data_IF_170170971019
#
_entry.id   IF_170170971019
#
_cell.length_a   1.000
_cell.length_b   1.000
_cell.length_c   1.000
_cell.angle_alpha   90.00
_cell.angle_beta   90.00
_cell.angle_gamma   90.00
#
_symmetry.space_group_name_H-M   'P 1'
#
loop_
_entity.id
_entity.type
_entity.pdbx_description
1 polymer ?
#
# COMPACT_ATOMS: atom_id res chain seq x y z
N UNK A 1 -5.41 31.70 -3.08
CA UNK A 1 -3.73 31.81 -3.31
C UNK A 1 -3.19 30.31 -2.41
N UNK A 2 -2.76 29.38 -3.09
CA UNK A 2 -2.24 28.64 -3.09
C UNK A 2 -0.93 28.27 -2.31
N UNK A 3 -0.23 27.67 -1.62
CA UNK A 3 0.88 27.94 -0.92
C UNK A 3 1.93 27.30 -1.41
N UNK A 4 3.05 27.50 -2.16
CA UNK A 4 3.41 25.94 -2.62
C UNK A 4 4.94 25.67 -1.86
N UNK A 5 4.71 25.46 -0.84
CA UNK A 5 5.74 24.94 -0.04
C UNK A 5 4.94 23.77 1.24
N UNK A 6 4.30 22.76 0.66
CA UNK A 6 4.06 21.36 1.22
C UNK A 6 5.48 20.72 0.24
N UNK A 7 6.78 20.26 0.58
CA UNK A 7 7.49 19.26 -0.07
C UNK A 7 5.97 17.98 -0.54
N UNK A 8 5.92 18.02 -1.36
CA UNK A 8 4.88 17.00 -1.89
C UNK A 8 5.36 15.54 -1.42
N UNK A 9 5.12 15.33 -0.47
CA UNK A 9 5.75 14.03 0.06
C UNK A 9 5.64 13.61 -0.67
N UNK A 10 6.72 12.93 -1.93
CA UNK A 10 6.65 11.76 -2.42
C UNK A 10 6.16 10.40 -2.21
N UNK A 11 4.96 10.53 -1.85
CA UNK A 11 4.27 9.16 -1.99
C UNK A 11 4.91 8.00 -2.27
N UNK A 12 5.78 7.06 -2.17
CA UNK A 12 6.12 6.37 -2.85
C UNK A 12 4.89 6.03 -4.14
N UNK A 13 5.62 5.71 -5.04
CA UNK A 13 4.74 5.13 -5.98
C UNK A 13 5.33 4.13 -7.07
N UNK A 14 4.50 2.64 -7.02
CA UNK A 14 5.09 1.95 -7.66
C UNK A 14 5.38 2.84 -9.32
N UNK A 15 6.31 2.74 -9.86
CA UNK A 15 7.27 2.49 -11.21
C UNK A 15 6.68 1.38 -11.89
N UNK A 16 5.50 1.70 -12.72
CA UNK A 16 5.15 0.04 -14.11
C UNK A 16 5.54 1.60 -15.18
N UNK A 17 6.47 0.72 -16.08
CA UNK A 17 6.29 0.93 -17.01
C UNK A 17 6.57 2.76 -17.58
N UNK A 18 7.65 3.19 -16.38
CA UNK A 18 8.05 4.61 -16.53
C UNK A 18 6.77 5.73 -16.04
N UNK A 19 6.18 5.39 -15.62
CA UNK A 19 5.02 5.79 -15.05
C UNK A 19 4.91 5.57 -13.12
N UNK A 20 4.19 6.90 -12.74
CA UNK A 20 3.73 6.58 -11.80
C UNK A 20 2.81 6.03 -10.94
N UNK A 21 2.05 4.38 -10.73
CA UNK A 21 1.16 4.05 -11.01
C UNK A 21 0.39 3.97 -9.48
N UNK A 22 -0.29 3.74 -9.35
CA UNK A 22 -1.30 3.05 -7.57
C UNK A 22 -0.42 1.76 -7.23
N UNK A 23 -0.18 1.51 -6.22
CA UNK A 23 0.26 -0.13 -5.78
C UNK A 23 -1.43 -0.77 -5.79
N UNK A 24 -1.43 -2.26 -6.26
CA UNK A 24 -3.02 -2.58 -5.97
C UNK A 24 -2.48 -3.98 -5.22
N UNK A 25 -3.22 -4.70 -4.34
CA UNK A 25 -3.45 -6.16 -4.17
C UNK A 25 -3.17 -6.83 -5.28
N UNK A 26 -2.50 -7.55 -5.56
CA UNK A 26 -2.82 -8.46 -6.12
C UNK A 26 -3.45 -9.85 -6.70
N UNK A 27 -3.97 -9.88 -4.68
CA UNK A 27 -5.33 -11.05 -4.34
C UNK A 27 -6.73 -10.50 -4.88
N UNK A 28 -6.65 -9.33 -3.52
CA UNK A 28 -8.36 -8.66 -4.04
C UNK A 28 -8.81 -7.40 -5.09
N UNK A 29 -7.48 -6.92 -5.61
CA UNK A 29 -7.46 -5.80 -6.70
C UNK A 29 -7.50 -4.33 -5.88
N UNK A 30 -7.48 -4.27 -4.18
CA UNK A 30 -7.54 -2.90 -3.83
C UNK A 30 -6.35 -2.24 -3.70
N UNK A 31 -6.61 -0.72 -3.95
CA UNK A 31 -5.45 0.42 -4.06
C UNK A 31 -4.76 0.43 -2.41
N UNK A 32 -3.09 0.16 -2.76
CA UNK A 32 -2.66 0.27 -1.31
C UNK A 32 -2.43 1.59 -1.01
N UNK A 33 -1.93 1.81 0.10
CA UNK A 33 -1.37 3.00 0.24
C UNK A 33 0.31 2.75 1.30
N UNK A 34 1.43 3.51 0.75
CA UNK A 34 2.42 3.27 1.57
C UNK A 34 2.52 3.82 2.75
N UNK A 35 3.38 2.91 3.40
CA UNK A 35 3.58 2.86 4.85
C UNK A 35 5.49 2.76 5.42
N UNK A 36 5.37 2.85 6.22
CA UNK A 36 6.75 2.51 7.34
C UNK A 36 6.35 1.19 7.66
N UNK A 37 6.89 -0.15 7.60
CA UNK A 37 6.96 -1.46 8.69
C UNK A 37 8.87 -1.86 8.19
N UNK A 38 9.01 -2.19 9.78
CA UNK A 38 10.47 -2.60 9.88
C UNK A 38 11.35 -1.46 9.52
N UNK A 39 11.68 -0.38 9.23
CA UNK A 39 12.02 0.40 8.97
C UNK A 39 12.27 0.34 7.08
N UNK A 40 11.45 -0.44 6.60
CA UNK A 40 11.22 -0.86 5.16
C UNK A 40 9.92 0.31 4.54
N UNK A 41 9.89 0.69 3.12
CA UNK A 41 8.47 0.78 2.93
C UNK A 41 8.05 -0.33 2.69
N UNK A 42 6.58 -0.25 2.69
CA UNK A 42 5.45 -1.27 2.82
C UNK A 42 4.14 -0.81 2.31
N UNK A 43 3.23 -2.04 1.71
CA UNK A 43 2.10 -1.39 1.13
C UNK A 43 0.88 -1.88 1.55
N UNK A 44 -0.29 -0.91 2.04
CA UNK A 44 -1.08 -1.92 3.02
C UNK A 44 -2.20 -1.76 2.79
N UNK A 45 -3.42 -1.98 3.12
CA UNK A 45 -5.10 -1.89 2.49
C UNK A 45 -5.39 -0.24 3.53
N UNK A 46 -5.73 0.40 2.97
CA UNK A 46 -6.44 1.66 3.51
C UNK A 46 -7.95 1.15 4.27
N UNK A 47 -7.40 0.61 5.68
CA UNK A 47 -7.92 0.38 6.58
C UNK A 47 -9.30 1.13 7.03
N UNK A 48 -10.76 0.51 6.41
CA UNK A 48 -11.78 1.33 6.32
C UNK A 48 -12.70 0.90 7.24
N UNK A 49 -13.54 1.20 8.47
CA UNK A 49 -14.13 0.98 9.76
C UNK A 49 -14.88 -0.34 9.64
N UNK A 50 -13.92 -0.83 11.05
CA UNK A 50 -13.69 -2.34 11.50
C UNK A 50 -13.06 -3.05 10.24
N UNK A 51 -11.99 -2.98 9.15
CA UNK A 51 -11.62 -4.00 8.69
C UNK A 51 -12.31 -4.42 7.80
N UNK A 52 -12.76 -3.77 6.61
CA UNK A 52 -13.24 -4.17 5.38
C UNK A 52 -12.85 -3.34 4.70
N UNK A 53 -12.60 -3.74 3.03
CA UNK A 53 -12.56 -2.83 2.11
C UNK A 53 -12.99 -1.75 1.50
N UNK A 54 -13.17 -0.91 0.75
CA UNK A 54 -13.99 -0.19 0.33
C UNK A 54 -15.30 -0.82 -0.26
N UNK A 55 -15.27 -2.04 -0.89
CA UNK A 55 -16.44 -2.89 -1.39
C UNK A 55 -17.14 -3.63 0.00
N UNK A 56 -16.42 -3.28 1.38
CA UNK A 56 -17.19 -4.12 1.84
C UNK A 56 -16.77 -5.67 2.33
N UNK A 57 -15.78 -5.91 1.79
CA UNK A 57 -15.46 -7.57 1.56
C UNK A 57 -13.56 -7.43 2.80
N UNK A 58 -14.18 -8.36 3.69
CA UNK A 58 -13.10 -8.40 4.58
C UNK A 58 -12.51 -10.20 3.96
N UNK A 59 -11.05 -9.53 3.87
CA UNK A 59 -10.52 -10.57 2.43
C UNK A 59 -8.78 -10.96 3.53
N UNK A 60 -8.33 -12.20 3.57
CA UNK A 60 -7.45 -12.27 4.35
C UNK A 60 -6.18 -11.46 4.69
N UNK A 61 -5.92 -11.11 3.56
CA UNK A 61 -4.95 -9.95 3.38
C UNK A 61 -5.30 -8.65 3.85
N UNK A 62 -6.16 -8.21 4.39
CA UNK A 62 -6.10 -6.89 4.53
C UNK A 62 -5.12 -6.09 5.46
N UNK A 63 -4.96 -7.51 6.52
CA UNK A 63 -3.37 -6.71 7.39
C UNK A 63 -2.69 -7.19 7.38
N UNK A 64 -1.60 -7.97 5.79
CA UNK A 64 -0.45 -7.91 6.02
C UNK A 64 -0.20 -6.81 4.89
N UNK A 65 1.00 -7.35 5.03
CA UNK A 65 1.87 -6.23 4.51
C UNK A 65 2.02 -6.46 3.06
N UNK A 66 2.26 -5.59 2.23
CA UNK A 66 3.09 -5.45 0.59
C UNK A 66 4.50 -5.23 0.64
N UNK A 67 4.58 -5.94 -0.88
CA UNK A 67 5.43 -4.96 -1.24
C UNK A 67 5.58 -3.99 -2.86
N UNK A 68 5.98 -3.38 -3.22
CA UNK A 68 5.55 -2.32 -4.38
C UNK A 68 5.22 -2.95 -5.62
N UNK A 69 4.89 -4.61 -5.63
CA UNK A 69 4.10 -5.38 -7.11
C UNK A 69 2.87 -5.09 -6.04
N UNK A 70 2.54 -5.35 -5.23
CA UNK A 70 1.43 -5.57 -5.08
C UNK A 70 1.27 -6.75 -4.15
N UNK A 71 1.80 -8.05 -4.28
CA UNK A 71 1.78 -9.05 -3.11
C UNK A 71 2.47 -8.69 -1.60
N UNK A 72 1.53 -9.74 -1.11
CA UNK A 72 2.14 -9.87 0.29
C UNK A 72 3.39 -9.94 0.58
N UNK A 73 4.12 -8.85 1.35
CA UNK A 73 5.16 -9.05 1.51
C UNK A 73 5.51 -10.28 2.58
N UNK A 74 6.20 -11.67 2.30
CA UNK A 74 6.61 -12.37 3.15
C UNK A 74 7.48 -12.30 3.91
N UNK A 75 7.15 -11.12 5.24
CA UNK A 75 7.87 -11.31 6.35
C UNK A 75 8.87 -12.28 6.45
N UNK A 76 10.08 -12.29 6.32
CA UNK A 76 10.77 -13.38 6.55
C UNK A 76 11.12 -13.32 7.95
N UNK A 77 10.42 -13.98 8.69
CA UNK A 77 10.05 -14.08 9.61
C UNK A 77 9.83 -15.82 10.08
N UNK A 78 11.32 -16.28 9.09
CA UNK A 78 12.30 -17.53 9.70
C UNK A 78 13.47 -17.44 9.56
N UNK A 79 14.23 -17.25 10.33
CA UNK A 79 15.17 -17.67 11.30
C UNK A 79 15.68 -16.78 12.11
#
# INVERSE_FOLDING_TARGET
MIHPTDPEVRRPVAVRDGHGAPVTCATCGCRLHSGMADHDIAWFHFNPIAGRDARGCRVDCVDDAHDVAGYRAVSLALA
#
